data_IF_227704344082
#
_entry.id   IF_227704344082
#
_cell.length_a   1.000
_cell.length_b   1.000
_cell.length_c   1.000
_cell.angle_alpha   90.00
_cell.angle_beta   90.00
_cell.angle_gamma   90.00
#
_symmetry.space_group_name_H-M   'P 1'
#
loop_
_entity.id
_entity.type
_entity.pdbx_description
1 polymer ?
#
# COMPACT_ATOMS: atom_id res chain seq x y z
N UNK A 1 7.79 -21.59 18.06
CA UNK A 1 6.34 -20.95 17.26
C UNK A 1 6.67 -20.92 15.66
N UNK A 2 5.79 -21.80 15.01
CA UNK A 2 5.72 -22.20 13.90
C UNK A 2 6.35 -20.99 13.14
N UNK A 3 7.09 -20.98 12.24
CA UNK A 3 7.16 -19.82 11.05
C UNK A 3 5.01 -19.42 9.69
N UNK A 4 5.03 -18.71 9.88
CA UNK A 4 3.96 -18.21 9.04
C UNK A 4 4.59 -18.30 8.11
N UNK A 5 4.78 -18.78 7.28
CA UNK A 5 5.70 -18.87 5.81
C UNK A 5 4.64 -18.67 4.77
N UNK A 6 4.31 -17.29 4.27
CA UNK A 6 3.51 -17.27 2.96
C UNK A 6 2.34 -16.61 3.02
N UNK A 7 2.33 -16.21 4.45
CA UNK A 7 1.02 -15.25 4.81
C UNK A 7 1.07 -13.59 4.25
N UNK A 8 0.09 -13.17 3.67
CA UNK A 8 0.15 -11.98 3.14
C UNK A 8 -1.34 -11.15 3.37
N UNK A 9 -1.16 -9.90 4.56
CA UNK A 9 -1.87 -9.03 4.80
C UNK A 9 -2.18 -8.34 4.09
N UNK A 10 -3.41 -7.25 3.57
CA UNK A 10 -3.89 -6.28 2.84
C UNK A 10 -3.88 -4.87 3.25
N UNK A 11 -3.66 -3.95 3.63
CA UNK A 11 -3.81 -2.70 4.26
C UNK A 11 -4.73 -1.96 3.53
N UNK A 12 -5.88 -1.03 3.52
CA UNK A 12 -6.13 -0.35 2.48
C UNK A 12 -6.45 1.50 2.82
N UNK A 13 -6.39 1.90 1.83
CA UNK A 13 -6.08 3.35 2.78
C UNK A 13 -6.85 4.27 1.30
N UNK A 14 -7.04 5.37 1.47
CA UNK A 14 -7.55 6.56 0.30
C UNK A 14 -6.42 7.89 0.23
N UNK A 15 -6.35 7.73 -1.15
CA UNK A 15 -5.16 9.13 -1.12
C UNK A 15 -5.60 10.32 -0.66
N UNK A 16 -4.04 11.12 -1.00
CA UNK A 16 -4.66 12.42 0.44
C UNK A 16 -5.69 13.41 -0.47
N UNK A 17 -5.90 14.41 0.55
CA UNK A 17 -6.70 15.93 0.06
C UNK A 17 -6.16 16.14 -1.50
N UNK A 18 -6.91 16.21 -2.91
CA UNK A 18 -6.71 16.77 -3.37
C UNK A 18 -7.70 18.39 -3.73
N UNK A 19 -7.49 18.96 -4.19
CA UNK A 19 -8.52 20.22 -5.46
C UNK A 19 -8.21 20.00 -6.97
N UNK A 20 -8.29 18.73 -7.23
CA UNK A 20 -8.01 19.01 -9.04
C UNK A 20 -7.37 19.96 -9.35
N UNK A 21 -7.15 19.87 -10.53
CA UNK A 21 -6.43 21.25 -11.80
C UNK A 21 -6.88 22.65 -11.31
N UNK A 22 -7.62 22.92 -10.33
CA UNK A 22 -8.42 24.23 -10.16
C UNK A 22 -7.44 25.10 -9.36
N UNK A 23 -7.16 24.59 -8.79
CA UNK A 23 -6.35 25.38 -7.28
C UNK A 23 -5.16 24.86 -7.36
N UNK A 24 -3.81 24.95 -7.63
CA UNK A 24 -2.01 24.55 -7.33
C UNK A 24 -1.54 25.31 -5.90
N UNK A 25 -2.01 26.26 -5.74
CA UNK A 25 -1.83 27.38 -4.71
C UNK A 25 -1.51 26.63 -3.24
N UNK A 26 -2.06 26.07 -3.20
CA UNK A 26 -1.99 24.63 -2.04
C UNK A 26 -1.85 23.49 -2.04
N UNK A 27 -1.05 23.44 -3.28
CA UNK A 27 -0.22 21.95 -3.16
C UNK A 27 0.74 22.01 -2.62
N UNK A 28 1.15 20.47 -2.01
CA UNK A 28 2.36 20.47 -1.07
C UNK A 28 3.96 20.62 -1.66
N UNK A 29 4.57 21.13 -1.24
CA UNK A 29 6.25 21.37 -1.88
C UNK A 29 6.22 19.63 -2.26
N UNK A 30 6.71 19.21 -3.12
CA UNK A 30 7.30 17.94 -3.40
C UNK A 30 6.34 16.96 -3.67
N UNK A 31 5.02 17.20 -3.52
CA UNK A 31 4.04 15.77 -3.81
C UNK A 31 2.95 16.55 -4.57
N UNK A 32 3.31 16.21 -5.73
CA UNK A 32 2.20 16.64 -6.58
C UNK A 32 0.87 16.45 -6.45
N UNK A 33 -0.36 17.25 -6.76
CA UNK A 33 -1.62 17.12 -6.78
C UNK A 33 -2.41 16.50 -5.35
N UNK A 34 -1.41 16.89 -4.37
CA UNK A 34 -2.14 16.80 -3.30
C UNK A 34 -2.04 18.12 -2.41
N UNK A 35 -2.87 18.21 -1.58
CA UNK A 35 -2.89 19.78 -0.50
C UNK A 35 -2.02 19.57 0.10
N UNK A 36 -1.31 20.95 1.24
CA UNK A 36 -0.55 20.67 2.09
C UNK A 36 -1.32 20.10 3.46
N UNK A 37 -2.76 20.10 4.07
CA UNK A 37 -3.15 19.77 4.41
C UNK A 37 -3.58 18.03 4.06
N UNK A 38 -3.97 17.50 3.23
CA UNK A 38 -3.22 16.28 2.10
C UNK A 38 -2.49 15.76 3.07
N UNK A 39 -0.83 16.20 3.09
CA UNK A 39 -0.02 16.20 3.21
C UNK A 39 -0.38 15.56 4.90
N UNK A 40 -0.04 16.98 5.69
CA UNK A 40 -0.37 16.98 6.97
C UNK A 40 -0.79 15.53 7.68
N UNK A 41 -2.27 15.45 7.11
CA UNK A 41 -3.01 14.49 7.26
C UNK A 41 -2.59 12.87 7.43
N UNK A 42 -1.87 12.98 5.91
CA UNK A 42 -1.18 11.91 5.61
C UNK A 42 -0.15 11.26 6.35
N UNK A 43 0.87 12.20 6.93
CA UNK A 43 2.02 12.29 7.99
C UNK A 43 1.47 11.97 9.43
N UNK A 44 0.32 12.75 9.77
CA UNK A 44 -0.50 11.52 10.69
C UNK A 44 -0.58 10.29 10.66
N UNK A 45 -1.39 10.24 9.59
CA UNK A 45 -1.32 8.69 9.62
C UNK A 45 -0.63 7.47 9.32
N UNK A 46 1.07 8.04 9.07
CA UNK A 46 2.06 6.98 9.04
C UNK A 46 2.14 6.60 10.20
N UNK A 47 1.86 6.65 11.02
CA UNK A 47 1.89 6.04 12.54
C UNK A 47 1.49 4.51 12.42
N UNK A 48 0.31 4.52 11.19
CA UNK A 48 0.03 3.08 11.00
C UNK A 48 0.76 1.93 10.36
N UNK A 49 2.12 3.11 9.45
CA UNK A 49 3.10 2.28 9.26
C UNK A 49 3.67 1.95 10.45
N UNK A 50 4.48 2.53 11.24
CA UNK A 50 5.04 2.35 12.03
C UNK A 50 4.43 1.27 13.26
N UNK A 51 3.32 1.25 13.56
CA UNK A 51 2.88 0.09 13.93
C UNK A 51 3.24 -1.02 13.60
N UNK A 52 2.42 -1.45 12.01
CA UNK A 52 2.62 -2.49 11.17
C UNK A 52 4.18 -2.80 11.04
N UNK A 53 4.93 -2.14 10.65
CA UNK A 53 6.77 -2.51 10.72
C UNK A 53 7.13 -3.37 12.44
N UNK A 54 6.65 -2.32 13.41
CA UNK A 54 6.22 -3.30 14.29
C UNK A 54 6.24 -4.37 14.49
N UNK A 55 5.13 -4.66 14.00
CA UNK A 55 4.06 -5.97 14.28
C UNK A 55 5.14 -6.61 13.37
N UNK A 56 5.56 -6.93 12.37
CA UNK A 56 6.01 -7.57 11.29
C UNK A 56 7.20 -8.88 12.06
N UNK A 57 6.83 -9.61 11.81
CA UNK A 57 8.07 -10.47 12.02
C UNK A 57 9.60 -10.30 11.89
N UNK A 58 10.29 -11.07 12.38
CA UNK A 58 11.68 -10.72 11.70
C UNK A 58 11.85 -11.27 10.21
N UNK A 59 12.84 -10.50 9.49
CA UNK A 59 12.42 -10.54 8.07
C UNK A 59 11.24 -10.22 7.40
N UNK A 60 10.22 -9.79 7.57
CA UNK A 60 9.21 -9.74 7.21
C UNK A 60 8.94 -8.54 6.25
N UNK A 61 8.07 -8.39 5.12
CA UNK A 61 8.19 -7.46 3.97
C UNK A 61 6.89 -6.62 4.37
N UNK A 62 7.12 -5.21 4.55
CA UNK A 62 6.10 -3.69 4.36
C UNK A 62 6.63 -3.44 2.61
N UNK A 63 5.58 -3.89 1.81
CA UNK A 63 5.72 -2.86 0.46
C UNK A 63 4.51 -2.03 0.46
N UNK A 64 4.80 -0.86 -0.06
CA UNK A 64 3.79 0.31 -0.22
C UNK A 64 3.07 0.25 -1.65
N UNK A 65 2.21 0.47 -2.28
CA UNK A 65 1.39 0.35 -2.95
C UNK A 65 0.26 1.29 -3.81
N UNK A 66 0.40 1.35 -5.20
CA UNK A 66 -1.21 2.22 -5.47
C UNK A 66 -2.04 1.77 -6.11
N UNK A 67 -3.28 1.70 -5.90
CA UNK A 67 -4.43 1.05 -6.98
C UNK A 67 -4.89 1.51 -8.55
N UNK A 68 -3.83 2.81 -8.56
CA UNK A 68 -4.08 3.81 -9.85
C UNK A 68 -2.21 4.73 -9.83
N UNK A 69 -2.89 4.77 -11.47
CA UNK A 69 -1.55 5.58 -12.00
C UNK A 69 -1.99 7.47 -11.66
N UNK A 70 -2.48 7.29 -11.05
CA UNK A 70 -3.40 8.97 -10.72
C UNK A 70 -1.90 9.87 -9.88
N UNK A 71 -1.37 10.77 -10.11
CA UNK A 71 -0.08 11.51 -9.30
C UNK A 71 -0.16 11.46 -7.74
N UNK A 72 -2.01 12.01 -7.47
CA UNK A 72 -2.11 12.09 -6.17
C UNK A 72 -1.98 10.92 -5.26
N UNK A 73 -1.89 9.52 -6.04
CA UNK A 73 -1.93 8.20 -5.38
C UNK A 73 -0.37 7.88 -5.26
N UNK A 74 0.09 8.43 -6.01
CA UNK A 74 2.17 8.17 -5.97
C UNK A 74 2.17 9.28 -5.02
N UNK A 75 1.74 10.34 -5.02
CA UNK A 75 2.47 11.55 -3.89
C UNK A 75 1.73 11.04 -2.80
N UNK A 76 0.65 10.92 -2.69
CA UNK A 76 0.29 9.75 -1.36
C UNK A 76 1.49 8.51 -0.48
N UNK A 77 1.47 7.85 -1.69
CA UNK A 77 2.46 6.75 -0.82
C UNK A 77 3.74 7.30 -0.64
N UNK A 78 4.55 8.70 -1.65
CA UNK A 78 5.64 8.87 -0.98
C UNK A 78 6.11 9.51 -0.05
N UNK A 79 4.52 10.55 0.39
CA UNK A 79 4.36 11.02 1.79
C UNK A 79 4.26 9.76 3.34
N UNK A 80 4.12 9.18 2.62
CA UNK A 80 4.04 7.82 3.80
C UNK A 80 5.46 7.41 3.80
N UNK A 81 6.05 7.08 2.49
CA UNK A 81 7.67 6.43 2.45
C UNK A 81 8.60 7.20 3.24
N UNK A 82 8.50 9.01 3.29
CA UNK A 82 9.05 9.71 3.35
C UNK A 82 8.92 9.62 5.03
N UNK A 83 7.56 10.06 6.00
CA UNK A 83 7.44 9.91 7.14
C UNK A 83 7.85 8.59 7.70
N UNK A 84 7.83 7.48 7.24
CA UNK A 84 8.45 6.16 7.91
C UNK A 84 9.55 6.05 7.98
N UNK A 85 10.20 6.62 7.27
CA UNK A 85 11.70 6.65 6.72
C UNK A 85 12.24 7.58 8.11
N UNK A 86 11.44 9.17 8.51
CA UNK A 86 11.79 9.71 9.14
C UNK A 86 11.58 8.94 10.99
N UNK A 87 10.57 8.27 10.58
CA UNK A 87 10.11 7.65 12.06
C UNK A 87 10.73 6.86 12.48
N UNK A 88 11.55 5.40 11.49
CA UNK A 88 12.26 4.67 12.08
C UNK A 88 13.93 4.84 12.38
N UNK A 89 13.99 5.76 11.62
CA UNK A 89 15.67 6.89 12.17
C UNK A 89 16.84 5.84 11.88
N UNK A 90 16.42 5.06 11.04
CA UNK A 90 17.98 4.09 10.60
C UNK A 90 17.64 3.21 11.53
N UNK A 91 16.75 2.23 11.71
CA UNK A 91 16.92 0.76 12.54
C UNK A 91 17.83 0.04 11.88
N UNK A 92 18.54 -0.52 12.78
CA UNK A 92 19.77 -1.29 12.38
C UNK A 92 19.41 -2.52 11.06
N UNK A 93 18.14 -2.92 11.36
CA UNK A 93 17.19 -4.22 10.87
C UNK A 93 16.43 -3.95 10.31
N UNK A 94 16.03 -2.70 9.61
CA UNK A 94 15.47 -1.85 8.43
C UNK A 94 16.01 -2.01 7.34
N UNK A 95 15.85 -2.36 5.86
CA UNK A 95 16.42 -1.69 4.78
C UNK A 95 14.97 -1.23 3.86
N UNK A 96 15.33 -0.07 3.65
CA UNK A 96 14.49 0.77 2.08
C UNK A 96 15.09 0.34 0.76
N UNK A 97 13.83 0.11 0.19
CA UNK A 97 14.39 -0.12 -1.47
C UNK A 97 13.22 0.72 -2.02
N UNK A 98 14.02 1.55 -3.10
CA UNK A 98 12.61 2.29 -4.13
C UNK A 98 12.59 1.98 -5.26
N UNK A 99 13.39 0.98 -6.12
CA UNK A 99 13.47 0.33 -7.57
C UNK A 99 13.03 -1.25 -7.35
N UNK A 100 12.54 -1.93 -8.54
CA UNK A 100 12.53 -3.03 -8.26
C UNK A 100 13.53 -3.64 -8.55
N UNK A 101 14.97 -3.23 -9.34
CA UNK A 101 16.00 -3.83 -9.53
C UNK A 101 16.88 -3.84 -8.36
N UNK A 102 16.26 -3.03 -7.34
CA UNK A 102 17.09 -3.53 -5.76
C UNK A 102 16.39 -4.61 -4.96
N UNK A 103 14.86 -4.58 -5.43
CA UNK A 103 14.13 -5.74 -4.83
C UNK A 103 15.09 -7.34 -5.00
N UNK A 104 15.59 -7.65 -6.01
CA UNK A 104 16.86 -8.36 -6.36
C UNK A 104 17.41 -8.78 -5.52
N UNK A 105 18.26 -7.46 -5.01
CA UNK A 105 19.36 -7.70 -3.70
C UNK A 105 18.60 -7.92 -2.77
N UNK A 106 17.34 -8.13 -2.58
CA UNK A 106 16.69 -8.73 -1.30
C UNK A 106 17.10 -10.27 -0.85
N UNK A 107 17.08 -10.86 -2.01
CA UNK A 107 17.35 -12.10 -2.06
C UNK A 107 18.72 -12.80 -1.10
N UNK A 108 19.35 -11.34 -0.60
CA UNK A 108 20.93 -11.85 -0.23
C UNK A 108 20.94 -11.16 1.03
N UNK A 109 19.14 -10.30 1.32
CA UNK A 109 19.52 -9.63 2.86
C UNK A 109 18.90 -10.88 3.55
N UNK A 110 19.58 -11.08 4.92
CA UNK A 110 19.35 -11.77 6.00
C UNK A 110 17.84 -11.40 6.26
N UNK A 111 17.44 -13.01 6.75
CA UNK A 111 16.25 -13.23 7.25
C UNK A 111 15.49 -12.61 8.20
N UNK A 112 16.36 -12.10 9.51
CA UNK A 112 16.13 -11.15 10.06
C UNK A 112 16.06 -9.86 10.03
N UNK A 113 16.24 -9.05 8.63
CA UNK A 113 16.25 -8.40 8.49
C UNK A 113 14.82 -7.36 7.84
N UNK A 114 13.77 -6.97 8.47
CA UNK A 114 12.80 -6.23 7.43
C UNK A 114 12.98 -5.46 6.04
N UNK A 115 12.04 -5.60 5.68
CA UNK A 115 12.22 -4.86 4.17
C UNK A 115 10.96 -3.76 3.97
N UNK A 116 11.49 -2.44 3.72
CA UNK A 116 10.13 -1.84 3.25
C UNK A 116 10.45 -1.24 1.63
N UNK A 117 9.39 -1.64 1.11
CA UNK A 117 9.83 -1.75 -0.43
C UNK A 117 8.47 -1.06 -0.87
N UNK A 118 8.79 0.44 -1.72
CA UNK A 118 7.56 1.36 -2.66
C UNK A 118 8.21 0.97 -3.65
N UNK A 119 6.74 1.10 -4.58
CA UNK A 119 7.06 0.73 -5.86
C UNK A 119 5.54 1.62 -6.36
N UNK A 120 5.80 2.69 -7.67
CA UNK A 120 4.65 2.79 -8.31
C UNK A 120 4.26 1.43 -9.29
N UNK A 121 3.78 0.68 -8.86
CA UNK A 121 3.02 -0.20 -9.39
C UNK A 121 1.28 -0.15 -9.06
N UNK A 122 1.18 -0.55 -10.52
CA UNK A 122 -0.05 -0.13 -10.77
C UNK A 122 -1.24 -1.62 -10.27
N UNK A 123 -1.98 -1.43 -10.09
CA UNK A 123 -3.08 -2.58 -9.44
C UNK A 123 -4.25 -2.56 -10.71
N UNK A 124 -4.09 -2.09 -11.22
CA UNK A 124 -6.01 -1.86 -12.41
C UNK A 124 -5.45 -0.81 -13.43
N UNK A 125 -5.64 -2.08 -14.31
CA UNK A 125 -5.84 -0.95 -16.03
C UNK A 125 -7.10 -0.25 -16.43
N UNK A 126 -7.95 -0.57 -16.02
CA UNK A 126 -9.42 -0.55 -15.40
C UNK A 126 -9.96 1.11 -14.34
N UNK A 127 -9.67 2.04 -14.34
CA UNK A 127 -10.53 2.97 -13.45
C UNK A 127 -11.71 3.60 -13.83
N UNK A 128 -12.86 3.45 -12.78
CA UNK A 128 -14.30 4.05 -12.86
C UNK A 128 -14.30 4.23 -14.10
N UNK A 129 -14.81 3.26 -14.92
CA UNK A 129 -15.55 3.75 -16.00
C UNK A 129 -17.24 4.20 -15.61
N UNK A 130 -17.73 5.30 -15.59
CA UNK A 130 -19.19 5.65 -15.82
C UNK A 130 -20.23 4.00 -16.44
N UNK A 131 -21.35 3.54 -15.52
CA UNK A 131 -21.83 2.58 -15.72
C UNK A 131 -21.37 1.44 -14.91
N UNK A 132 -20.07 0.80 -14.58
CA UNK A 132 -19.87 -0.64 -14.03
C UNK A 132 -20.35 -0.83 -12.88
N UNK A 133 -20.47 -1.77 -12.88
CA UNK A 133 -21.05 -2.49 -11.34
C UNK A 133 -20.22 -2.31 -10.23
N UNK A 134 -20.49 -2.34 -9.12
CA UNK A 134 -19.68 -1.94 -8.10
C UNK A 134 -18.99 -3.44 -7.84
N UNK A 135 -20.07 -4.74 -8.43
CA UNK A 135 -18.93 -5.80 -7.89
C UNK A 135 -17.79 -6.25 -8.85
N UNK A 136 -18.06 -5.25 -10.55
CA UNK A 136 -16.80 -5.49 -11.50
C UNK A 136 -15.89 -4.88 -10.89
N UNK A 137 -15.97 -3.87 -10.19
CA UNK A 137 -15.16 -2.67 -9.45
C UNK A 137 -14.13 -3.58 -8.31
N UNK A 138 -14.95 -3.79 -7.39
CA UNK A 138 -14.39 -5.27 -6.31
C UNK A 138 -13.38 -5.98 -6.91
N UNK A 139 -14.31 -6.78 -7.45
CA UNK A 139 -13.35 -8.26 -8.66
C UNK A 139 -12.30 -7.63 -8.77
N UNK A 140 -12.14 -6.44 -9.66
CA UNK A 140 -10.85 -5.99 -10.50
C UNK A 140 -9.54 -5.14 -9.59
N UNK A 141 -10.56 -5.21 -8.59
CA UNK A 141 -9.49 -4.49 -7.21
C UNK A 141 -8.80 -5.78 -6.57
N UNK A 142 -9.93 -6.99 -6.35
CA UNK A 142 -9.09 -7.80 -5.75
C UNK A 142 -8.30 -8.92 -6.56
N UNK A 143 -8.42 -8.65 -7.91
CA UNK A 143 -7.26 -9.11 -9.33
C UNK A 143 -6.35 -8.28 -8.71
N UNK A 144 -6.10 -7.13 -8.37
CA UNK A 144 -5.05 -6.40 -8.61
C UNK A 144 -4.23 -6.70 -7.70
N UNK A 145 -4.69 -6.95 -6.18
CA UNK A 145 -4.29 -7.38 -5.15
C UNK A 145 -3.57 -8.80 -4.93
N UNK A 146 -3.59 -9.72 -5.84
CA UNK A 146 -3.85 -11.08 -6.09
C UNK A 146 -2.26 -11.07 -7.29
N UNK A 147 -2.17 -9.64 -8.48
CA UNK A 147 -1.15 -9.55 -9.36
C UNK A 147 -0.03 -9.22 -8.51
N UNK A 148 -0.46 -8.11 -7.42
CA UNK A 148 0.63 -7.45 -6.70
C UNK A 148 1.57 -8.54 -5.55
N UNK A 149 0.48 -8.96 -5.08
CA UNK A 149 1.17 -10.22 -3.96
C UNK A 149 1.96 -11.16 -5.02
N UNK A 150 1.40 -11.69 -5.98
CA UNK A 150 2.56 -12.79 -6.66
C UNK A 150 4.06 -11.73 -7.13
N UNK A 151 3.85 -10.29 -7.68
CA UNK A 151 5.20 -10.18 -7.81
C UNK A 151 5.64 -10.05 -6.59
N UNK A 152 5.53 -9.74 -5.62
CA UNK A 152 6.28 -9.58 -4.55
C UNK A 152 6.59 -10.86 -3.87
N UNK A 153 5.37 -11.97 -4.05
CA UNK A 153 5.85 -13.34 -3.49
C UNK A 153 7.43 -13.90 -4.44
N UNK A 154 7.80 -13.42 -5.95
CA UNK A 154 8.65 -13.49 -6.87
C UNK A 154 9.86 -13.19 -6.28
N UNK A 155 9.70 -12.35 -5.66
CA UNK A 155 11.04 -11.54 -4.76
C UNK A 155 11.21 -12.13 -3.53
N UNK A 156 10.58 -12.42 -2.67
CA UNK A 156 10.06 -12.55 -1.29
C UNK A 156 9.71 -13.87 -0.94
N UNK A 157 9.75 -14.94 -1.48
CA UNK A 157 9.31 -15.84 -0.84
C UNK A 157 9.49 -16.89 0.30
N UNK A 158 8.50 -17.02 0.81
CA UNK A 158 8.90 -17.66 2.01
C UNK A 158 8.62 -16.45 3.02
N UNK A 159 8.67 -15.31 2.99
CA UNK A 159 8.94 -13.99 4.02
C UNK A 159 7.11 -13.68 4.56
N UNK A 160 6.98 -13.71 5.85
CA UNK A 160 5.92 -12.76 5.97
C UNK A 160 5.36 -11.28 4.88
N UNK A 161 4.48 -11.07 4.43
CA UNK A 161 4.21 -9.92 3.68
C UNK A 161 3.18 -9.06 4.21
N UNK A 162 3.20 -7.79 4.05
CA UNK A 162 1.96 -6.42 4.29
C UNK A 162 2.00 -6.03 3.00
N UNK A 163 0.88 -5.60 2.47
CA UNK A 163 1.04 -5.08 1.02
C UNK A 163 -0.26 -3.75 1.61
N UNK A 164 0.47 -2.65 2.09
CA UNK A 164 -0.13 -1.45 2.10
C UNK A 164 -0.69 -0.45 0.53
N UNK A 165 -1.70 -0.42 0.48
CA UNK A 165 -2.39 -0.45 -0.40
C UNK A 165 -2.64 1.31 -0.47
N UNK A 166 -2.84 2.11 -1.66
CA UNK A 166 -3.44 3.66 -1.17
C UNK A 166 -4.28 3.65 -2.30
N UNK A 167 -5.36 3.81 -2.35
CA UNK A 167 -6.43 3.91 -3.90
C UNK A 167 -7.70 5.03 -3.80
N UNK A 168 -8.67 5.00 -4.09
CA UNK A 168 -9.44 6.02 -4.55
C UNK A 168 -11.47 6.02 -3.66
N UNK A 169 -12.01 6.85 -3.26
CA UNK A 169 -12.68 6.18 -2.57
C UNK A 169 -13.76 5.17 -3.01
N UNK A 170 -14.25 5.58 -4.46
CA UNK A 170 -15.07 5.02 -4.97
C UNK A 170 -14.51 3.21 -5.17
N UNK A 171 -13.56 3.11 -5.85
CA UNK A 171 -13.09 1.33 -5.65
C UNK A 171 -12.42 0.93 -4.51
N UNK A 172 -12.85 1.86 -3.60
CA UNK A 172 -12.33 1.35 -1.71
C UNK A 172 -13.83 0.89 -1.58
N UNK A 173 -14.33 1.97 -1.49
CA UNK A 173 -15.98 1.37 -0.95
C UNK A 173 -16.71 0.53 -2.13
N UNK A 174 -16.21 0.18 -2.92
CA UNK A 174 -16.84 -1.25 -4.10
C UNK A 174 -16.25 -2.32 -3.24
N UNK A 175 -14.87 -2.03 -2.89
CA UNK A 175 -14.36 -3.42 -1.98
C UNK A 175 -14.56 -3.69 -0.73
N UNK A 176 -14.59 -2.80 0.06
CA UNK A 176 -15.60 -3.22 1.38
C UNK A 176 -16.72 -3.18 1.79
N UNK A 177 -17.47 -2.86 0.51
CA UNK A 177 -19.15 -3.43 0.40
C UNK A 177 -19.08 -5.28 -0.34
N UNK A 178 -18.31 -5.41 -1.08
CA UNK A 178 -18.18 -6.52 -1.65
C UNK A 178 -17.42 -8.09 -0.60
N UNK A 179 -16.62 -7.47 0.30
CA UNK A 179 -16.01 -8.28 1.24
C UNK A 179 -16.70 -8.11 3.01
N UNK A 180 -17.76 -7.42 2.47
CA UNK A 180 -19.03 -7.61 3.50
C UNK A 180 -20.63 -9.04 3.20
N UNK A 181 -19.79 -9.22 1.74
CA UNK A 181 -21.15 -9.90 1.43
C UNK A 181 -20.54 -11.60 2.26
N UNK A 182 -21.84 -12.92 1.88
CA UNK A 182 -21.37 -14.13 2.10
C UNK A 182 -20.58 -14.29 0.92
N UNK A 183 -19.25 -15.23 0.85
CA UNK A 183 -18.81 -15.74 -0.55
C UNK A 183 -17.21 -14.93 -0.41
N UNK A 184 -17.12 -13.86 0.19
CA UNK A 184 -15.85 -13.42 0.23
C UNK A 184 -15.12 -13.23 1.50
N UNK A 185 -15.10 -14.84 1.87
CA UNK A 185 -14.31 -15.00 3.42
C UNK A 185 -12.79 -15.35 3.34
N UNK A 186 -12.44 -15.92 1.99
CA UNK A 186 -11.27 -16.55 1.64
C UNK A 186 -10.53 -14.66 1.51
N UNK A 187 -11.04 -13.56 1.53
CA UNK A 187 -10.22 -12.18 1.37
C UNK A 187 -10.39 -11.76 3.06
N UNK A 188 -11.46 -11.77 3.47
CA UNK A 188 -12.04 -10.92 4.94
C UNK A 188 -11.03 -11.21 5.76
N UNK A 189 -10.34 -12.85 5.80
CA UNK A 189 -9.38 -13.26 6.77
C UNK A 189 -7.82 -12.24 7.05
N UNK A 190 -7.67 -11.99 5.43
CA UNK A 190 -6.35 -10.97 4.80
C UNK A 190 -6.01 -9.67 4.94
N UNK A 191 -7.33 -9.15 4.78
CA UNK A 191 -7.87 -7.94 4.02
C UNK A 191 -8.13 -7.23 5.61
N UNK A 192 -7.24 -5.54 5.94
CA UNK A 192 -7.77 -4.75 7.05
C UNK A 192 -8.02 -3.58 6.32
N UNK A 193 -8.90 -2.70 6.53
CA UNK A 193 -8.82 -1.62 6.26
C UNK A 193 -8.24 -0.55 7.42
N UNK A 194 -7.86 0.62 7.20
CA UNK A 194 -6.76 1.70 7.80
C UNK A 194 -7.95 2.96 7.88
N UNK A 195 -9.19 2.71 8.16
CA UNK A 195 -10.21 4.10 8.14
C UNK A 195 -10.33 4.52 9.38
N UNK A 196 -9.56 5.57 9.68
CA UNK A 196 -8.61 6.80 10.77
C UNK A 196 -8.37 7.46 10.04
#
# INVERSE_FOLDING_TARGET
>A
MGRQDGITEFILTFHAENLGNRDLTHEALGYPMITKKGEADTRKKAQILLRVVNSLPAGGVLALCGFSKAVRTHSTLAVYADELRKLLNGGRDIVFFQDPSSAACAKTIGDHIKIIQWFPMEMNEFVSEPGKKEKDIALNMLSGLERMENVFRFYFSGRYLTLFSVGHSVELGALVEFLSKKGAEKYNARVRYSFM
#
